data_IF_646225286704
#
_entry.id   IF_646225286704
#
_cell.length_a   1.000
_cell.length_b   1.000
_cell.length_c   1.000
_cell.angle_alpha   90.00
_cell.angle_beta   90.00
_cell.angle_gamma   90.00
#
_symmetry.space_group_name_H-M   'P 1'
#
loop_
_entity.id
_entity.type
_entity.pdbx_description
1 polymer ?
#
# COMPACT_ATOMS: atom_id res chain seq x y z
N UNK A 1 24.04 -59.30 13.00
CA UNK A 1 23.58 -58.65 12.30
C UNK A 1 21.79 -58.08 11.72
N UNK A 2 21.84 -57.28 12.87
CA UNK A 2 20.75 -56.27 13.23
C UNK A 2 21.25 -54.81 13.38
N UNK A 3 22.02 -54.33 12.62
CA UNK A 3 22.55 -52.78 12.70
C UNK A 3 22.52 -52.30 11.46
N UNK A 4 22.34 -52.48 10.47
CA UNK A 4 21.96 -51.73 9.11
C UNK A 4 20.39 -51.73 8.80
N UNK A 5 19.76 -52.13 9.20
CA UNK A 5 17.98 -51.63 8.55
C UNK A 5 17.59 -50.68 9.55
N UNK A 6 17.92 -49.71 10.57
CA UNK A 6 17.49 -48.84 11.23
C UNK A 6 17.83 -47.50 10.88
N UNK A 7 19.27 -47.51 10.15
CA UNK A 7 20.07 -45.98 9.74
C UNK A 7 18.69 -45.17 8.58
N UNK A 8 18.43 -46.34 7.50
CA UNK A 8 18.04 -46.03 6.46
C UNK A 8 16.57 -45.40 6.47
N UNK A 9 15.53 -45.90 7.57
CA UNK A 9 14.67 -45.13 8.00
C UNK A 9 14.70 -43.70 8.40
N UNK A 10 15.70 -43.20 8.78
CA UNK A 10 16.29 -41.94 9.81
C UNK A 10 16.18 -41.23 8.84
N UNK A 11 16.80 -41.72 7.76
CA UNK A 11 17.11 -41.04 6.55
C UNK A 11 15.97 -40.22 5.52
N UNK A 12 15.43 -41.14 5.62
CA UNK A 12 14.45 -40.45 4.83
C UNK A 12 12.83 -40.15 5.55
N UNK A 13 12.95 -39.66 6.76
CA UNK A 13 12.09 -38.91 7.17
C UNK A 13 12.69 -37.61 7.26
N UNK A 14 13.63 -36.84 6.83
CA UNK A 14 13.58 -35.32 6.73
C UNK A 14 14.02 -34.83 5.29
N UNK A 15 12.98 -35.39 3.98
CA UNK A 15 13.34 -35.31 2.98
C UNK A 15 11.36 -34.52 2.87
N UNK A 16 10.77 -34.68 3.90
CA UNK A 16 9.26 -33.68 3.82
C UNK A 16 8.97 -33.10 4.98
N UNK A 17 9.88 -32.03 4.90
CA UNK A 17 9.25 -30.70 5.59
C UNK A 17 10.07 -29.50 4.39
N UNK A 18 9.85 -29.31 3.04
CA UNK A 18 9.46 -28.78 2.61
C UNK A 18 8.35 -28.25 3.04
N UNK A 19 8.61 -27.49 4.54
CA UNK A 19 7.81 -25.94 4.34
C UNK A 19 7.51 -25.14 3.22
N UNK A 20 6.55 -24.94 2.74
CA UNK A 20 6.30 -24.32 1.73
C UNK A 20 7.05 -22.63 2.40
N UNK A 21 8.17 -22.08 2.08
CA UNK A 21 8.83 -21.40 2.47
C UNK A 21 7.70 -20.09 1.68
N UNK A 22 6.61 -19.85 2.88
CA UNK A 22 6.02 -18.32 2.24
C UNK A 22 6.94 -17.71 1.39
N UNK A 23 6.73 -17.31 -0.09
CA UNK A 23 7.83 -16.40 -0.96
C UNK A 23 7.57 -15.18 -0.51
N UNK A 24 8.11 -14.33 0.01
CA UNK A 24 8.05 -12.87 0.03
C UNK A 24 8.89 -12.19 -1.16
N UNK A 25 8.14 -11.78 -1.67
CA UNK A 25 8.55 -10.92 -2.61
C UNK A 25 8.76 -9.08 -2.44
N UNK A 26 9.63 -8.25 -2.81
CA UNK A 26 9.60 -6.99 -3.31
C UNK A 26 8.18 -6.72 -4.10
N UNK A 27 7.23 -5.89 -3.41
CA UNK A 27 6.53 -4.90 -4.28
C UNK A 27 6.58 -3.97 -5.69
N UNK A 28 8.36 -3.26 -5.45
CA UNK A 28 8.88 -2.81 -6.51
C UNK A 28 10.28 -3.59 -6.65
N UNK A 29 11.24 -3.11 -7.31
CA UNK A 29 12.39 -3.56 -7.53
C UNK A 29 13.24 -2.37 -8.10
N UNK A 30 14.38 -2.19 -7.11
CA UNK A 30 15.37 -1.42 -7.82
C UNK A 30 15.98 -1.31 -9.34
N UNK A 31 16.29 -0.62 -10.33
CA UNK A 31 17.18 -0.34 -11.19
C UNK A 31 18.87 0.02 -11.03
N UNK A 32 18.10 1.27 -10.40
CA UNK A 32 19.47 2.27 -10.06
C UNK A 32 19.26 2.78 -8.57
N UNK A 33 20.34 3.39 -8.47
CA UNK A 33 19.57 4.22 -6.82
C UNK A 33 18.63 5.12 -7.03
N UNK A 34 17.68 5.47 -7.98
CA UNK A 34 16.80 6.76 -8.50
C UNK A 34 15.86 5.75 -9.24
N UNK A 35 15.72 4.88 -10.17
CA UNK A 35 14.96 4.10 -11.01
C UNK A 35 14.45 3.00 -10.50
N UNK A 36 13.39 2.38 -10.78
CA UNK A 36 12.88 0.93 -10.15
C UNK A 36 11.28 0.63 -10.88
N UNK A 37 11.59 -0.82 -11.10
CA UNK A 37 10.42 -1.55 -11.76
C UNK A 37 9.01 -1.52 -10.95
N UNK A 38 8.14 -1.37 -11.57
CA UNK A 38 7.16 -1.76 -10.84
C UNK A 38 6.77 -2.77 -11.02
N UNK A 39 5.83 -3.83 -10.46
CA UNK A 39 5.24 -5.16 -10.32
C UNK A 39 3.39 -5.11 -10.97
N UNK A 40 3.25 -5.16 -12.28
CA UNK A 40 1.68 -4.88 -12.52
C UNK A 40 0.55 -5.85 -11.18
N UNK A 41 0.99 -7.07 -10.87
CA UNK A 41 0.27 -8.11 -9.69
C UNK A 41 -0.28 -7.38 -8.72
N UNK A 42 0.56 -5.98 -8.01
CA UNK A 42 0.18 -5.60 -7.28
C UNK A 42 -0.59 -3.97 -7.36
N UNK A 43 -1.07 -3.98 -8.49
CA UNK A 43 -2.01 -2.55 -8.57
C UNK A 43 -3.34 -3.31 -9.51
N UNK A 44 -4.11 -4.12 -8.97
CA UNK A 44 -5.45 -4.66 -9.53
C UNK A 44 -6.22 -2.99 -9.82
N UNK A 45 -6.22 -2.07 -8.84
CA UNK A 45 -7.58 -1.24 -8.76
C UNK A 45 -6.96 -0.02 -10.06
N UNK A 46 -5.26 0.06 -10.68
CA UNK A 46 -5.21 0.60 -11.25
C UNK A 46 -6.25 0.66 -12.51
N UNK A 47 -6.92 -0.02 -13.11
CA UNK A 47 -7.86 -0.20 -14.14
C UNK A 47 -9.39 0.36 -14.11
N UNK A 48 -9.49 0.11 -12.43
CA UNK A 48 -11.04 1.50 -12.34
C UNK A 48 -10.21 2.59 -11.90
N UNK A 49 -9.23 2.71 -11.84
CA UNK A 49 -8.42 4.40 -11.54
C UNK A 49 -9.07 5.58 -12.46
N UNK A 50 -9.60 7.15 -12.12
CA UNK A 50 -10.32 7.51 -13.19
C UNK A 50 -8.95 7.89 -13.78
N UNK A 51 -8.57 7.76 -15.19
CA UNK A 51 -8.06 8.49 -16.06
C UNK A 51 -9.02 9.87 -16.40
N UNK A 52 -9.00 10.61 -15.61
CA UNK A 52 -9.17 11.84 -15.48
C UNK A 52 -8.01 12.08 -16.62
N UNK A 53 -8.61 12.35 -17.58
CA UNK A 53 -7.97 12.83 -19.14
C UNK A 53 -7.58 14.35 -18.27
N UNK A 54 -6.80 14.84 -17.66
CA UNK A 54 -6.35 15.96 -17.24
C UNK A 54 -6.24 17.24 -19.23
N UNK A 55 -6.22 16.41 -20.22
CA UNK A 55 -6.71 16.97 -21.41
C UNK A 55 -8.13 17.53 -21.62
N UNK A 56 -9.18 16.54 -20.95
CA UNK A 56 -10.50 16.79 -21.39
C UNK A 56 -10.86 17.66 -20.75
N UNK A 57 -11.78 19.03 -21.03
CA UNK A 57 -12.04 20.01 -20.72
C UNK A 57 -13.25 20.11 -20.02
N UNK A 58 -13.97 19.16 -20.02
CA UNK A 58 -15.26 18.58 -18.91
C UNK A 58 -14.81 18.63 -17.71
N UNK A 59 -13.55 17.92 -17.29
CA UNK A 59 -13.08 17.95 -15.87
C UNK A 59 -12.21 18.84 -15.66
N UNK A 60 -12.59 19.55 -14.36
CA UNK A 60 -11.77 20.19 -13.61
C UNK A 60 -11.71 19.80 -12.47
N UNK A 61 -10.14 19.79 -11.91
CA UNK A 61 -9.31 19.65 -11.03
C UNK A 61 -8.88 20.55 -10.17
N UNK A 62 -9.47 20.34 -8.88
CA UNK A 62 -8.98 20.96 -7.88
C UNK A 62 -8.29 20.87 -6.97
N UNK A 63 -7.08 21.62 -6.15
CA UNK A 63 -5.95 21.05 -5.25
C UNK A 63 -6.92 21.98 -3.99
N UNK A 64 -7.23 20.57 -3.15
CA UNK A 64 -7.79 20.84 -1.62
C UNK A 64 -6.99 21.42 -0.30
N UNK A 65 -6.19 20.61 -0.94
CA UNK A 65 -4.55 20.53 0.33
C UNK A 65 -3.64 20.20 -0.31
N UNK A 66 -2.45 20.94 0.44
CA UNK A 66 -0.96 21.18 -0.04
C UNK A 66 -0.27 20.83 1.07
N UNK A 67 0.33 20.19 1.15
CA UNK A 67 1.52 19.26 2.09
C UNK A 67 2.99 19.28 1.36
N UNK A 68 4.24 20.15 2.30
CA UNK A 68 5.59 19.88 2.39
C UNK A 68 5.81 18.38 2.50
N UNK A 69 6.66 17.57 2.04
CA UNK A 69 7.41 16.66 2.62
C UNK A 69 8.75 16.88 2.63
N UNK A 70 9.56 15.88 3.39
CA UNK A 70 10.77 15.74 2.58
C UNK A 70 11.76 14.36 2.94
N UNK A 71 12.69 14.39 2.25
CA UNK A 71 13.21 12.86 1.90
C UNK A 71 13.89 12.77 3.81
N UNK A 72 15.21 12.13 4.39
CA UNK A 72 16.08 12.05 5.00
C UNK A 72 17.12 12.91 4.97
N UNK A 73 17.67 13.26 3.34
CA UNK A 73 18.37 14.31 3.13
C UNK A 73 18.07 15.71 3.01
N UNK A 74 17.11 15.83 3.46
CA UNK A 74 16.20 17.23 3.72
C UNK A 74 15.62 17.46 2.42
N UNK A 75 15.73 17.17 0.83
CA UNK A 75 15.30 17.26 0.01
C UNK A 75 13.56 17.46 0.04
N UNK A 76 13.06 18.42 -0.13
CA UNK A 76 11.62 18.97 -0.56
C UNK A 76 10.98 18.38 -1.50
N UNK A 77 9.28 18.04 -1.52
CA UNK A 77 8.23 17.64 -2.63
C UNK A 77 7.36 17.84 -1.97
N UNK A 78 6.60 18.76 -2.79
CA UNK A 78 5.29 18.77 -2.51
C UNK A 78 4.07 18.28 -3.17
N UNK A 79 3.20 17.21 -2.13
CA UNK A 79 1.86 16.80 -2.22
C UNK A 79 0.72 17.08 -2.29
N UNK A 80 -0.02 17.73 -3.39
CA UNK A 80 -1.61 18.17 -3.46
C UNK A 80 -2.32 16.48 -3.46
N UNK A 81 -3.18 17.39 -2.70
CA UNK A 81 -4.55 16.39 -2.77
C UNK A 81 -5.37 17.20 -3.84
N UNK A 82 -6.10 16.18 -4.50
CA UNK A 82 -7.09 16.54 -5.50
C UNK A 82 -8.52 16.32 -5.54
N UNK A 83 -9.16 17.15 -6.06
CA UNK A 83 -10.61 16.69 -6.06
C UNK A 83 -10.93 17.02 -7.65
N UNK A 84 -12.24 16.27 -8.40
CA UNK A 84 -12.64 16.42 -9.49
C UNK A 84 -13.99 16.96 -9.51
N UNK A 85 -14.20 17.67 -10.65
CA UNK A 85 -15.37 18.67 -10.42
C UNK A 85 -16.31 18.91 -9.24
N UNK A 86 -15.16 19.24 -8.17
CA UNK A 86 -15.86 19.45 -6.83
C UNK A 86 -14.66 20.37 -6.23
N UNK A 87 -15.44 21.77 -6.20
CA UNK A 87 -14.26 22.91 -5.88
C UNK A 87 -14.04 23.12 -4.12
N UNK A 88 -15.56 22.55 -3.58
CA UNK A 88 -15.57 22.18 -2.23
C UNK A 88 -14.08 22.24 -1.19
N UNK A 89 -13.65 23.43 -0.23
CA UNK A 89 -12.35 23.08 0.27
C UNK A 89 -12.31 22.38 1.60
N UNK A 90 -13.69 22.09 2.04
CA UNK A 90 -14.19 21.31 3.54
C UNK A 90 -14.28 20.02 3.35
N UNK A 91 -13.90 19.35 1.80
CA UNK A 91 -14.10 18.08 1.78
C UNK A 91 -13.41 17.32 1.82
N UNK A 92 -13.63 16.28 2.68
CA UNK A 92 -12.84 15.18 4.08
C UNK A 92 -11.72 14.66 2.91
N UNK A 93 -12.89 13.76 2.00
CA UNK A 93 -12.00 13.31 0.94
C UNK A 93 -11.77 13.61 -0.35
N UNK A 94 -10.66 12.62 -1.41
CA UNK A 94 -10.33 13.58 -2.35
C UNK A 94 -10.58 12.41 -3.57
N UNK A 95 -10.44 12.36 -4.78
CA UNK A 95 -10.26 11.74 -5.55
C UNK A 95 -9.05 11.19 -6.63
N UNK A 96 -7.69 12.08 -5.95
CA UNK A 96 -6.67 12.35 -6.34
C UNK A 96 -5.32 12.59 -5.59
N UNK A 97 -4.13 12.45 -6.35
CA UNK A 97 -2.84 13.36 -5.68
C UNK A 97 -2.11 13.28 -6.80
N UNK A 98 -1.30 14.40 -6.79
CA UNK A 98 -0.10 14.58 -7.62
C UNK A 98 0.99 15.31 -6.83
N UNK A 99 1.85 14.87 -6.99
CA UNK A 99 3.34 14.92 -6.64
C UNK A 99 4.44 15.86 -6.87
N UNK A 100 5.08 16.72 -7.02
CA UNK A 100 6.10 17.76 -7.67
C UNK A 100 7.30 17.79 -6.69
N UNK A 101 8.36 18.15 -7.51
CA UNK A 101 9.74 18.02 -7.26
C UNK A 101 10.49 19.27 -7.69
N UNK A 102 11.30 20.16 -7.13
CA UNK A 102 11.65 21.30 -7.94
C UNK A 102 10.60 21.71 -9.05
N UNK A 103 9.61 22.06 -8.49
CA UNK A 103 8.43 23.08 -9.11
C UNK A 103 8.04 22.34 -10.92
N UNK A 104 8.30 20.89 -10.67
CA UNK A 104 8.00 20.00 -11.93
C UNK A 104 7.15 18.87 -11.28
N UNK A 105 6.31 18.62 -11.77
CA UNK A 105 4.97 16.99 -11.48
C UNK A 105 5.95 16.40 -11.89
N UNK A 106 5.94 15.29 -10.94
CA UNK A 106 7.08 13.70 -11.49
C UNK A 106 5.38 12.76 -11.22
N UNK A 107 4.22 12.85 -10.37
CA UNK A 107 3.62 11.95 -10.55
C UNK A 107 2.04 12.89 -10.41
N UNK A 108 0.84 12.40 -11.09
CA UNK A 108 -0.42 12.72 -10.61
C UNK A 108 -1.41 11.11 -10.67
N UNK A 109 -2.29 10.91 -9.91
CA UNK A 109 -2.47 9.71 -9.93
C UNK A 109 -4.01 9.69 -9.48
N UNK A 110 -5.21 9.40 -10.10
CA UNK A 110 -6.82 9.05 -9.54
C UNK A 110 -7.18 8.59 -9.62
N UNK A 111 -7.79 7.49 -8.29
CA UNK A 111 -7.69 6.42 -7.76
C UNK A 111 -9.32 6.12 -8.30
N UNK A 112 -10.12 5.34 -8.35
CA UNK A 112 -11.95 5.12 -8.88
C UNK A 112 -12.60 5.35 -7.38
N UNK A 113 -12.19 5.10 -6.51
CA UNK A 113 -12.90 5.21 -5.37
C UNK A 113 -12.20 6.48 -4.33
N UNK A 114 -13.07 7.25 -3.81
CA UNK A 114 -12.23 8.36 -2.92
C UNK A 114 -11.49 8.01 -1.84
N UNK A 115 -10.19 8.67 -2.09
CA UNK A 115 -9.52 8.45 -1.14
C UNK A 115 -9.72 9.67 -0.05
N UNK A 116 -9.07 9.25 1.31
CA UNK A 116 -9.17 9.64 2.70
C UNK A 116 -8.16 9.62 3.18
N UNK A 117 -8.40 10.27 4.75
CA UNK A 117 -7.00 9.71 6.09
C UNK A 117 -6.61 8.16 5.93
N UNK A 118 -5.52 7.95 6.36
CA UNK A 118 -5.25 6.45 6.84
C UNK A 118 -5.70 5.95 8.19
N UNK A 119 -6.58 6.35 8.54
CA UNK A 119 -7.15 5.44 9.42
C UNK A 119 -7.99 4.22 9.52
N UNK A 120 -8.18 4.04 7.92
CA UNK A 120 -8.73 2.67 8.18
C UNK A 120 -7.96 1.80 7.38
N UNK A 121 -7.06 2.69 7.28
CA UNK A 121 -5.36 1.19 6.86
C UNK A 121 -4.68 1.20 8.40
N UNK A 122 -4.61 2.32 9.22
CA UNK A 122 -3.58 2.07 10.09
C UNK A 122 -4.38 1.64 11.68
N UNK A 123 -5.75 1.14 11.77
CA UNK A 123 -6.47 0.90 13.02
C UNK A 123 -6.91 2.09 13.54
N UNK A 124 -7.37 3.32 12.88
CA UNK A 124 -7.29 4.67 13.48
C UNK A 124 -6.11 4.94 14.35
N UNK A 125 -4.98 4.65 14.24
CA UNK A 125 -3.96 5.07 14.97
C UNK A 125 -3.36 6.30 14.42
N UNK A 126 -3.54 6.21 13.31
CA UNK A 126 -3.39 6.88 12.71
C UNK A 126 -4.14 8.03 11.23
N UNK A 127 -4.36 9.46 12.21
CA UNK A 127 -5.23 10.19 10.77
C UNK A 127 -4.40 11.34 9.75
N UNK A 128 -3.72 10.81 9.43
CA UNK A 128 -3.01 11.75 8.17
C UNK A 128 -3.69 11.12 7.23
N UNK A 129 -3.10 12.48 6.24
CA UNK A 129 -3.49 12.42 5.23
C UNK A 129 -2.92 10.85 4.18
N UNK A 130 -1.80 11.07 4.60
CA UNK A 130 -0.89 9.92 3.91
C UNK A 130 0.27 9.43 5.12
N UNK A 131 0.63 8.57 4.75
CA UNK A 131 1.96 8.06 5.64
C UNK A 131 2.94 8.22 5.16
N UNK A 132 4.10 8.72 6.04
CA UNK A 132 5.50 8.62 5.10
C UNK A 132 6.60 7.80 5.65
N UNK A 133 6.68 6.79 4.98
CA UNK A 133 8.35 5.89 4.90
C UNK A 133 9.33 5.93 4.72
N UNK A 134 10.20 5.99 5.14
CA UNK A 134 11.43 6.44 4.74
C UNK A 134 12.08 5.03 4.21
N UNK A 135 12.55 5.01 3.08
CA UNK A 135 13.65 3.61 2.25
C UNK A 135 14.92 3.61 2.94
N UNK A 136 15.56 4.87 2.38
CA UNK A 136 17.21 4.75 2.12
C UNK A 136 16.96 6.59 2.26
N UNK A 137 18.44 7.05 1.96
CA UNK A 137 18.46 8.49 2.65
C UNK A 137 18.01 9.55 1.35
N UNK A 138 17.39 9.11 0.08
CA UNK A 138 16.92 9.82 -0.64
C UNK A 138 15.47 9.16 -1.56
N UNK A 139 15.00 8.57 -0.97
CA UNK A 139 13.41 7.39 -1.35
C UNK A 139 13.03 7.41 0.00
N UNK A 140 11.66 7.56 -0.23
CA UNK A 140 10.72 7.24 0.47
C UNK A 140 9.06 6.72 -0.07
N UNK A 141 8.29 5.79 0.90
CA UNK A 141 7.22 5.90 -0.04
C UNK A 141 5.97 6.72 0.91
N UNK A 142 5.04 6.85 0.03
CA UNK A 142 3.73 7.17 0.48
C UNK A 142 2.53 6.45 0.58
N UNK A 143 2.03 6.32 1.74
CA UNK A 143 0.58 5.71 1.83
C UNK A 143 -0.61 6.12 2.05
N UNK A 144 -1.64 6.16 1.02
CA UNK A 144 -3.00 6.80 0.77
C UNK A 144 -3.91 5.69 1.14
N UNK A 145 -4.91 6.37 2.02
CA UNK A 145 -5.72 5.58 2.72
C UNK A 145 -7.21 5.36 2.05
N UNK A 146 -7.78 4.33 1.83
CA UNK A 146 -9.14 4.64 1.14
C UNK A 146 -10.29 4.76 2.46
N UNK A 147 -11.25 5.52 1.42
CA UNK A 147 -12.79 5.47 2.51
C UNK A 147 -13.73 4.26 2.55
N UNK A 148 -14.72 3.74 3.65
CA UNK A 148 -15.17 2.93 3.09
C UNK A 148 -16.61 3.31 2.92
N UNK A 149 -16.92 3.26 1.53
CA UNK A 149 -18.58 4.40 1.25
C UNK A 149 -19.66 3.63 1.59
N UNK A 150 -19.93 2.16 1.46
CA UNK A 150 -20.88 1.94 2.34
C UNK A 150 -21.06 0.33 3.00
N UNK A 151 -19.92 0.30 3.25
CA UNK A 151 -19.91 -1.22 4.35
C UNK A 151 -19.83 -2.22 3.48
N UNK A 152 -19.68 -1.93 2.13
CA UNK A 152 -19.60 -3.04 1.27
C UNK A 152 -18.31 -3.42 0.43
N UNK A 153 -17.21 -2.18 0.96
CA UNK A 153 -16.12 -2.42 0.42
C UNK A 153 -15.16 -2.12 0.91
N UNK A 154 -14.16 -2.81 0.69
CA UNK A 154 -12.80 -2.52 1.82
C UNK A 154 -12.18 -1.05 1.15
N UNK A 155 -11.57 -0.33 2.51
CA UNK A 155 -11.15 0.35 1.92
C UNK A 155 -9.65 0.25 1.35
N UNK A 156 -9.20 1.37 0.35
CA UNK A 156 -8.46 1.27 -0.84
C UNK A 156 -6.79 1.42 0.10
N UNK A 157 -5.47 0.83 -0.50
CA UNK A 157 -4.07 1.49 -0.48
C UNK A 157 -3.43 1.76 -1.68
N UNK A 158 -3.24 2.82 -1.43
CA UNK A 158 -2.01 3.00 -2.56
C UNK A 158 -0.96 3.80 -1.92
N UNK A 159 0.06 2.92 -2.43
CA UNK A 159 1.55 3.14 -2.09
C UNK A 159 2.49 3.60 -3.12
N UNK A 160 2.63 4.82 -2.75
CA UNK A 160 3.79 5.26 -3.97
C UNK A 160 5.30 5.68 -3.75
N UNK A 161 5.87 5.10 -4.38
CA UNK A 161 7.77 5.04 -3.96
C UNK A 161 8.08 6.32 -4.88
N UNK A 162 9.10 7.08 -3.83
CA UNK A 162 9.28 8.23 -4.50
C UNK A 162 10.89 8.54 -4.22
N UNK A 163 11.65 8.70 -5.49
CA UNK A 163 13.24 8.68 -5.77
C UNK A 163 13.48 9.21 -6.54
N UNK A 164 14.60 10.84 -5.96
CA UNK A 164 15.97 11.38 -6.67
C UNK A 164 14.62 11.95 -7.79
N UNK A 165 13.64 12.61 -7.53
CA UNK A 165 12.65 13.06 -8.81
C UNK A 165 12.06 12.51 -9.82
N UNK A 166 11.58 11.16 -9.42
CA UNK A 166 10.38 10.42 -9.91
C UNK A 166 9.65 9.84 -8.69
N UNK A 167 8.13 9.16 -9.28
CA UNK A 167 7.32 8.61 -8.40
C UNK A 167 6.60 7.89 -9.16
N UNK A 168 6.34 6.15 -8.71
CA UNK A 168 5.31 6.00 -9.37
C UNK A 168 4.50 5.23 -8.78
N UNK A 169 3.19 4.65 -8.73
CA UNK A 169 2.62 3.87 -7.71
C UNK A 169 2.63 2.56 -8.02
N UNK A 170 2.97 2.16 -6.84
CA UNK A 170 4.02 0.41 -6.87
C UNK A 170 2.64 -0.84 -5.94
N UNK A 171 2.12 0.32 -5.36
CA UNK A 171 0.43 -0.83 -5.19
C UNK A 171 -0.56 -0.05 -5.13
N UNK A 172 -1.61 -0.94 -5.40
CA UNK A 172 -3.05 -0.34 -5.33
C UNK A 172 -3.62 -1.34 -5.35
N UNK A 173 -4.83 -1.39 -4.15
CA UNK A 173 -5.32 -2.65 -3.97
C UNK A 173 -6.27 -2.52 -2.57
N UNK A 174 -7.62 -3.24 -2.71
CA UNK A 174 -7.65 -3.48 -1.34
C UNK A 174 -7.22 -3.67 0.05
N UNK A 175 -7.22 -3.21 0.95
CA UNK A 175 -6.14 -3.17 2.15
C UNK A 175 -7.06 -2.83 3.35
N UNK A 176 -7.87 -3.78 4.00
CA UNK A 176 -8.44 -3.82 5.46
C UNK A 176 -7.19 -4.38 6.46
N UNK A 177 -6.89 -3.16 7.20
CA UNK A 177 -5.73 -3.59 8.19
C UNK A 177 -6.56 -4.29 9.42
N UNK A 178 -5.56 -4.97 9.64
CA UNK A 178 -5.98 -5.82 11.12
C UNK A 178 -4.60 -5.71 12.51
N UNK A 179 -3.65 -5.24 11.73
CA UNK A 179 -2.05 -4.92 12.50
C UNK A 179 -1.32 -3.89 12.11
N UNK A 180 -1.02 -3.37 12.54
CA UNK A 180 -0.43 -1.90 12.07
C UNK A 180 0.65 -1.80 12.72
N UNK A 181 2.10 -1.38 12.64
CA UNK A 181 3.29 -1.13 12.90
C UNK A 181 3.92 0.31 12.36
N UNK A 182 3.76 1.61 12.91
CA UNK A 182 4.02 2.95 12.25
C UNK A 182 5.37 2.74 11.56
N UNK A 183 5.80 3.80 10.82
CA UNK A 183 7.61 3.68 10.59
C UNK A 183 8.11 4.05 11.72
N UNK A 184 9.63 3.77 11.85
CA UNK A 184 10.67 3.98 10.43
C UNK A 184 10.41 1.84 10.23
N UNK A 185 9.81 1.49 11.43
CA UNK A 185 9.82 -0.44 11.28
C UNK A 185 8.15 -0.37 10.61
N UNK A 186 7.62 0.62 9.08
CA UNK A 186 6.61 0.00 8.76
C UNK A 186 6.36 -1.38 8.35
N UNK A 187 4.83 -1.80 9.14
CA UNK A 187 4.56 -3.15 8.54
C UNK A 187 2.82 -2.69 8.41
N UNK A 188 1.88 -3.45 7.73
CA UNK A 188 0.69 -2.93 7.62
C UNK A 188 0.15 -4.80 7.34
N UNK A 189 -0.71 -5.86 8.11
CA UNK A 189 -1.42 -6.83 7.87
C UNK A 189 -3.12 -6.55 7.94
N UNK A 190 -2.75 -7.37 6.67
CA UNK A 190 -4.46 -7.08 5.78
C UNK A 190 -5.26 -7.97 5.11
N UNK A 191 -6.22 -7.55 5.51
CA UNK A 191 -7.11 -8.99 4.05
C UNK A 191 -7.62 -7.93 3.05
N UNK A 192 -7.98 -8.40 2.02
CA UNK A 192 -7.99 -7.91 0.74
C UNK A 192 -9.87 -8.34 0.17
N UNK A 193 -9.94 -8.85 0.85
CA UNK A 193 -11.49 -9.56 0.56
C UNK A 193 -12.38 -9.06 1.48
N UNK A 194 -13.56 -7.98 1.55
CA UNK A 194 -14.71 -7.30 2.35
C UNK A 194 -15.97 -8.30 2.05
N UNK A 195 -15.94 -9.42 1.79
CA UNK A 195 -17.04 -10.56 1.78
C UNK A 195 -17.71 -10.83 3.39
N UNK A 196 -19.18 -10.25 3.61
CA UNK A 196 -19.36 -10.83 4.56
C UNK A 196 -18.75 -10.42 6.34
N UNK A 197 -18.63 -8.95 5.63
CA UNK A 197 -17.88 -7.93 6.78
C UNK A 197 -19.34 -7.41 7.68
N UNK A 198 -20.51 -7.16 6.52
CA UNK A 198 -21.55 -6.31 7.37
C UNK A 198 -21.14 -5.39 7.84
N UNK A 199 -21.90 -5.16 9.06
CA UNK A 199 -22.16 -3.73 10.12
C UNK A 199 -21.30 -3.59 10.71
N UNK A 200 -20.33 -5.18 11.01
CA UNK A 200 -19.68 -5.29 12.38
C UNK A 200 -18.08 -4.41 12.11
N UNK A 201 -17.82 -2.98 11.96
CA UNK A 201 -16.64 -2.73 11.60
C UNK A 201 -15.30 -2.99 13.11
N UNK A 202 -15.55 -3.92 13.69
CA UNK A 202 -14.70 -4.93 14.44
C UNK A 202 -14.38 -6.37 13.92
N UNK A 203 -14.95 -6.98 13.14
CA UNK A 203 -14.67 -7.85 12.66
C UNK A 203 -13.24 -8.70 12.57
N UNK A 204 -12.43 -7.31 12.32
CA UNK A 204 -11.15 -7.90 12.07
C UNK A 204 -10.28 -8.10 13.05
N UNK A 205 -10.90 -8.00 14.16
CA UNK A 205 -10.35 -8.24 15.77
C UNK A 205 -10.78 -9.76 15.92
N UNK A 206 -11.88 -10.43 15.30
CA UNK A 206 -12.12 -11.73 15.36
C UNK A 206 -10.89 -12.64 14.91
N UNK A 207 -10.39 -13.61 15.58
CA UNK A 207 -9.47 -14.81 15.20
C UNK A 207 -10.40 -15.72 13.88
N UNK A 208 -11.38 -16.10 14.26
CA UNK A 208 -12.09 -16.73 13.61
C UNK A 208 -12.68 -16.21 12.24
N UNK A 209 -12.60 -14.85 12.01
CA UNK A 209 -12.92 -14.38 11.02
C UNK A 209 -11.39 -14.46 9.82
N UNK A 210 -9.97 -14.25 10.73
CA UNK A 210 -9.51 -13.81 9.87
C UNK A 210 -8.55 -15.36 9.29
N UNK A 211 -8.84 -16.21 10.24
CA UNK A 211 -9.16 -17.77 9.67
C UNK A 211 -9.61 -18.38 7.93
N UNK A 212 -10.50 -17.95 8.18
CA UNK A 212 -10.85 -17.91 6.60
C UNK A 212 -10.62 -17.42 5.61
N UNK A 213 -9.63 -16.72 6.11
CA UNK A 213 -9.05 -14.98 5.02
C UNK A 213 -7.48 -15.70 4.33
N UNK A 214 -7.71 -14.88 3.32
CA UNK A 214 -6.19 -14.75 2.58
C UNK A 214 -5.52 -13.57 3.54
N UNK A 215 -4.80 -13.63 4.33
CA UNK A 215 -3.66 -12.79 5.04
C UNK A 215 -2.71 -11.86 3.98
N UNK A 216 -2.79 -10.59 4.28
CA UNK A 216 -1.50 -10.27 3.68
C UNK A 216 -0.62 -9.25 4.12
N UNK A 217 0.89 -9.00 3.61
CA UNK A 217 1.30 -7.96 4.60
C UNK A 217 2.38 -7.19 3.76
N UNK A 218 2.81 -6.00 4.17
CA UNK A 218 3.12 -5.02 3.40
C UNK A 218 4.68 -4.77 4.18
N UNK A 219 5.26 -4.65 4.37
CA UNK A 219 6.67 -3.82 5.55
C UNK A 219 7.91 -3.82 4.50
N UNK A 220 9.04 -2.98 5.19
CA UNK A 220 9.70 -2.39 5.06
C UNK A 220 10.72 -3.15 5.84
N UNK A 221 11.72 -3.53 4.77
CA UNK A 221 13.45 -3.94 4.85
C UNK A 221 14.29 -3.71 4.11
N UNK A 222 15.46 -2.82 5.13
CA UNK A 222 16.15 -1.92 3.90
C UNK A 222 15.23 -1.06 3.42
N UNK A 223 15.59 -0.99 2.03
CA UNK A 223 15.26 0.17 1.84
C UNK A 223 14.16 -0.07 -0.01
N UNK A 224 13.52 -1.13 0.37
CA UNK A 224 11.74 -1.97 -0.19
C UNK A 224 10.75 -1.78 1.10
N UNK A 225 10.15 -2.48 0.14
CA UNK A 225 9.03 -2.70 0.68
C UNK A 225 8.73 -4.41 0.12
N UNK A 226 8.50 -5.08 0.80
CA UNK A 226 8.21 -6.71 0.55
C UNK A 226 6.71 -6.51 1.23
N UNK A 227 6.29 -8.02 0.28
CA UNK A 227 5.17 -8.93 0.26
C UNK A 227 4.98 -10.11 0.38
N UNK A 228 3.90 -10.03 1.36
CA UNK A 228 3.79 -11.91 1.24
C UNK A 228 1.88 -12.16 1.57
N UNK A 229 1.52 -13.28 0.95
CA UNK A 229 0.21 -13.75 1.01
C UNK A 229 -0.01 -15.05 2.05
N UNK A 230 -0.18 -15.35 3.00
CA UNK A 230 -0.93 -16.60 3.34
C UNK A 230 -2.30 -16.62 4.05
N UNK A 231 -2.58 -17.90 4.32
CA UNK A 231 -3.94 -18.40 4.59
C UNK A 231 -3.84 -18.26 6.06
#
# INVERSE_FOLDING_TARGET
MFMIRSILLVLFSLLELATFAQTSQSIFEWKTSSDFSVKEVFLPLIRDSYTVSLNDPKYKVYTLHTYSVKNSQGDTYTIKLNSVDDSRVNRENYNGFSIEHKGKSILSYYTGDPLYNCGNITLYKDKSRFLQIPLDDKSFALCFGGWFYDQDEAPELVIVVVSEGKAKVVFDNYAFAYKYTPAPNFSIEFVNDWSGIGEDSEIYKKPSFLRSRTKHKIWREGNVLKYKSWK
#
